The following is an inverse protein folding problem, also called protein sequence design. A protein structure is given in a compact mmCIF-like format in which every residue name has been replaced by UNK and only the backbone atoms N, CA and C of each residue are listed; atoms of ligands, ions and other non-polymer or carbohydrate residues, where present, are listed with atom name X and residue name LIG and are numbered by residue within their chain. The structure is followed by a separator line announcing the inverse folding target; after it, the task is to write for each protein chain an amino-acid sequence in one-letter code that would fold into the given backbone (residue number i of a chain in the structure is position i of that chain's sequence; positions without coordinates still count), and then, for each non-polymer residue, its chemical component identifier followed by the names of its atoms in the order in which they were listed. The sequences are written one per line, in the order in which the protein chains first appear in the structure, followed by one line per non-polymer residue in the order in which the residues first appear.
data_IF_441647050508
#
_entry.id   IF_441647050508
#
_cell.length_a   1.000
_cell.length_b   1.000
_cell.length_c   1.000
_cell.angle_alpha   90.00
_cell.angle_beta   90.00
_cell.angle_gamma   90.00
#
_symmetry.space_group_name_H-M   'P 1'
#
loop_
_entity.id
_entity.type
_entity.pdbx_description
1 polymer ?
#
# COMPACT_ATOMS: atom_id res chain seq x y z
N UNK A 1 4.59 36.62 0.43
CA UNK A 1 5.79 35.66 0.28
C UNK A 1 5.23 34.37 -0.62
N UNK A 2 5.78 33.74 -1.70
CA UNK A 2 5.47 33.10 -2.80
C UNK A 2 5.67 31.58 -1.81
N UNK A 3 4.38 30.82 -2.23
CA UNK A 3 4.66 28.96 -1.64
C UNK A 3 5.62 28.56 -2.05
N UNK A 4 6.43 27.97 -1.49
CA UNK A 4 7.22 26.71 -2.37
C UNK A 4 6.34 25.34 -2.07
N UNK A 5 6.51 24.75 -3.40
CA UNK A 5 5.59 23.82 -3.30
C UNK A 5 6.27 22.76 -3.93
N UNK A 6 7.13 22.09 -2.86
CA UNK A 6 7.51 20.48 -3.11
C UNK A 6 7.06 19.48 -4.06
N UNK A 7 8.05 19.22 -5.25
CA UNK A 7 7.28 17.85 -5.94
C UNK A 7 8.05 16.60 -6.04
N UNK A 8 9.69 16.66 -5.58
CA UNK A 8 10.16 15.34 -5.51
C UNK A 8 11.19 15.76 -3.78
N UNK A 9 11.81 15.05 -3.32
CA UNK A 9 12.60 14.36 -2.46
C UNK A 9 13.39 14.51 -3.04
N UNK A 10 14.79 14.91 -3.13
CA UNK A 10 16.02 14.86 -3.89
C UNK A 10 17.27 14.36 -3.75
N UNK A 11 17.35 14.41 -1.99
CA UNK A 11 18.03 14.10 -1.30
C UNK A 11 17.69 13.74 0.37
N UNK A 12 17.92 12.97 0.51
CA UNK A 12 18.00 12.29 2.84
C UNK A 12 19.14 12.11 2.63
N UNK A 13 19.77 12.56 4.34
CA UNK A 13 20.52 12.69 5.02
C UNK A 13 20.53 12.55 6.57
N UNK A 14 21.61 12.60 7.13
CA UNK A 14 21.65 13.09 8.46
C UNK A 14 22.94 13.67 8.48
N UNK A 15 22.77 15.01 9.61
CA UNK A 15 23.91 15.70 9.89
C UNK A 15 24.84 14.97 10.24
N UNK A 16 26.19 15.41 10.36
CA UNK A 16 27.38 15.02 11.08
C UNK A 16 27.62 14.90 12.62
N UNK A 17 27.10 15.13 13.11
CA UNK A 17 26.47 15.03 14.31
C UNK A 17 25.33 14.14 14.68
N UNK A 18 24.76 13.28 13.65
CA UNK A 18 23.45 12.81 13.61
C UNK A 18 22.78 12.81 14.54
N UNK A 19 22.19 14.15 14.82
CA UNK A 19 21.14 14.70 15.43
C UNK A 19 19.99 15.66 14.98
N UNK A 20 20.06 15.46 13.79
CA UNK A 20 19.18 16.15 12.74
C UNK A 20 18.85 14.93 11.49
N UNK A 21 18.02 14.94 11.01
CA UNK A 21 17.67 14.45 9.57
C UNK A 21 17.53 15.86 8.45
N UNK A 22 17.98 15.14 7.45
CA UNK A 22 17.89 16.78 6.27
C UNK A 22 16.93 16.06 5.17
N UNK A 23 16.14 16.44 4.52
CA UNK A 23 15.63 16.58 3.61
C UNK A 23 15.26 17.50 2.33
N UNK A 24 16.34 17.53 1.30
CA UNK A 24 16.16 18.38 0.30
C UNK A 24 15.04 17.98 -0.73
N UNK A 25 14.31 19.08 -0.77
CA UNK A 25 13.07 18.76 -1.56
C UNK A 25 13.27 20.04 -2.99
N UNK A 26 12.73 19.96 -4.59
CA UNK A 26 12.73 20.06 -5.10
C UNK A 26 11.71 21.09 -5.93
N UNK A 27 11.32 22.18 -6.15
CA UNK A 27 9.77 22.67 -6.96
C UNK A 27 10.10 22.46 -8.24
N UNK A 28 9.15 22.66 -9.44
CA UNK A 28 9.08 22.89 -10.39
C UNK A 28 9.70 23.71 -11.12
N UNK A 29 10.64 24.58 -10.49
CA UNK A 29 11.51 26.02 -10.61
C UNK A 29 12.62 25.21 -10.92
N UNK A 30 13.24 24.36 -10.44
CA UNK A 30 14.59 23.44 -9.81
C UNK A 30 14.88 24.15 -8.60
N UNK A 31 14.03 25.33 -8.08
CA UNK A 31 14.21 25.76 -6.57
C UNK A 31 14.46 24.92 -5.15
N UNK A 32 16.03 24.68 -4.71
CA UNK A 32 15.96 24.04 -3.22
C UNK A 32 15.47 24.16 -2.13
N UNK A 33 14.81 23.15 -1.19
CA UNK A 33 14.74 23.97 -0.04
C UNK A 33 14.72 22.45 0.89
N UNK A 34 16.08 23.08 2.05
CA UNK A 34 16.69 21.70 2.97
C UNK A 34 15.41 21.96 3.90
N UNK A 35 14.85 20.50 4.92
CA UNK A 35 14.61 20.74 6.22
C UNK A 35 15.61 20.45 6.94
N UNK A 36 15.25 20.72 7.99
CA UNK A 36 16.43 19.65 8.76
C UNK A 36 15.75 19.73 10.48
N UNK A 37 15.13 18.70 10.61
CA UNK A 37 14.25 18.13 11.93
C UNK A 37 15.30 17.14 12.77
N UNK A 38 15.12 17.53 14.06
CA UNK A 38 15.67 16.76 15.47
C UNK A 38 15.28 15.53 14.69
N UNK A 39 16.18 13.76 15.26
CA UNK A 39 15.92 12.40 14.70
C UNK A 39 14.79 12.45 16.11
N UNK A 40 14.54 13.09 17.10
CA UNK A 40 13.24 12.48 18.23
C UNK A 40 11.77 13.43 17.28
N UNK A 41 11.87 14.20 16.56
CA UNK A 41 10.96 15.05 16.19
C UNK A 41 10.68 14.08 14.66
N UNK A 42 12.01 13.74 14.26
CA UNK A 42 11.36 12.95 12.89
C UNK A 42 10.94 11.46 13.47
N UNK A 43 11.30 10.72 14.16
CA UNK A 43 10.62 9.66 15.06
C UNK A 43 9.27 9.69 15.39
N UNK A 44 9.24 11.19 15.78
CA UNK A 44 7.19 11.28 16.11
C UNK A 44 6.48 11.31 14.89
N UNK A 45 7.36 12.12 13.82
CA UNK A 45 6.46 12.07 12.86
C UNK A 45 6.31 11.04 12.06
N UNK A 46 7.20 10.34 11.83
CA UNK A 46 6.86 8.52 11.36
C UNK A 46 5.41 8.29 11.23
N UNK A 47 4.99 7.93 12.56
CA UNK A 47 3.55 7.25 12.58
C UNK A 47 2.25 8.44 12.25
N UNK A 48 2.49 9.65 12.19
CA UNK A 48 1.67 10.77 11.64
C UNK A 48 1.99 10.80 10.01
N UNK A 49 3.00 10.76 9.56
CA UNK A 49 2.51 11.03 8.09
C UNK A 49 2.46 9.36 7.38
N UNK A 50 2.82 8.07 8.05
CA UNK A 50 2.03 7.02 7.68
C UNK A 50 0.77 7.38 7.78
N UNK A 51 -0.07 7.34 8.81
CA UNK A 51 -1.86 7.46 9.12
C UNK A 51 -2.27 8.77 8.51
N UNK A 52 -1.30 10.16 8.18
CA UNK A 52 -1.89 10.43 6.94
C UNK A 52 -1.82 9.86 5.32
N UNK A 53 -0.98 9.23 4.81
CA UNK A 53 -0.47 8.55 3.88
C UNK A 53 -1.90 7.62 3.51
N UNK A 54 -2.21 6.73 4.85
CA UNK A 54 -3.02 5.65 4.45
C UNK A 54 -4.24 6.08 4.66
N UNK A 55 -4.85 7.13 5.72
CA UNK A 55 -6.39 8.09 5.28
C UNK A 55 -6.48 8.93 4.34
N UNK A 56 -4.98 9.17 3.21
CA UNK A 56 -5.30 9.89 2.12
C UNK A 56 -5.60 8.79 1.29
N UNK A 57 -5.18 7.84 1.68
CA UNK A 57 -5.70 6.49 0.06
C UNK A 57 -7.24 5.87 0.14
N UNK A 58 -7.88 6.32 1.54
CA UNK A 58 -9.20 5.39 1.91
C UNK A 58 -10.45 6.19 1.28
N UNK A 59 -10.08 7.16 0.25
CA UNK A 59 -11.51 7.88 -0.45
C UNK A 59 -11.62 7.45 -2.18
N UNK A 60 -10.70 6.32 -2.10
CA UNK A 60 -10.92 5.80 -3.40
C UNK A 60 -11.04 4.25 -3.27
N UNK A 61 -12.37 3.66 -2.78
CA UNK A 61 -12.54 2.20 -3.32
C UNK A 61 -12.44 1.41 -2.15
N UNK A 62 -13.10 0.17 -1.81
CA UNK A 62 -12.72 -0.57 -0.66
C UNK A 62 -11.39 -1.00 -1.06
N UNK A 63 -10.77 -1.26 0.25
CA UNK A 63 -9.32 -1.86 0.61
C UNK A 63 -9.47 -3.26 0.77
N UNK A 64 -9.73 -3.95 -0.51
CA UNK A 64 -9.19 -5.14 -0.32
C UNK A 64 -7.33 -5.30 0.14
N UNK A 65 -7.33 -5.62 1.00
CA UNK A 65 -6.16 -5.56 1.95
C UNK A 65 -5.28 -6.51 1.53
N UNK A 66 -5.40 -7.80 0.57
CA UNK A 66 -4.47 -8.34 -0.40
C UNK A 66 -5.28 -9.58 -1.24
N UNK A 67 -4.16 -9.05 -2.29
CA UNK A 67 -4.64 -9.48 -3.49
C UNK A 67 -3.63 -10.67 -3.55
N UNK A 68 -4.50 -12.09 -4.24
CA UNK A 68 -3.27 -13.27 -4.41
C UNK A 68 -2.74 -12.96 -5.51
N UNK A 69 -1.27 -13.45 -5.52
CA UNK A 69 -0.50 -12.91 -7.02
C UNK A 69 -0.64 -14.36 -7.73
N UNK A 70 -0.81 -15.57 -6.89
CA UNK A 70 -0.33 -17.18 -7.65
C UNK A 70 -1.55 -17.85 -7.02
N UNK A 71 -1.99 -18.76 -7.51
CA UNK A 71 -2.71 -19.92 -6.87
C UNK A 71 -2.34 -21.62 -7.84
N UNK A 72 -2.39 -22.25 -6.49
CA UNK A 72 -2.26 -23.45 -7.06
C UNK A 72 -3.19 -24.45 -6.21
N UNK A 73 -3.04 -25.69 -6.95
CA UNK A 73 -4.30 -26.76 -6.07
C UNK A 73 -3.77 -27.74 -6.10
N UNK A 74 -3.68 -28.47 -4.63
CA UNK A 74 -2.31 -29.29 -4.07
C UNK A 74 -2.83 -30.56 -3.31
N UNK A 75 -2.23 -31.36 -3.47
CA UNK A 75 -2.90 -32.23 -2.60
C UNK A 75 -1.56 -32.63 -1.15
N UNK A 76 -2.06 -32.64 -0.06
CA UNK A 76 -1.20 -32.83 1.33
C UNK A 76 -1.63 -34.24 1.88
N UNK A 77 -0.49 -34.94 2.46
CA UNK A 77 -1.19 -36.07 3.13
C UNK A 77 -2.64 -36.76 3.17
N UNK A 78 -3.02 -37.05 1.84
CA UNK A 78 -4.53 -38.04 2.33
C UNK A 78 -5.25 -37.21 2.11
N UNK A 79 -5.58 -35.32 1.87
CA UNK A 79 -6.50 -34.49 2.09
C UNK A 79 -6.33 -33.52 1.13
N UNK A 80 -7.29 -33.05 0.10
CA UNK A 80 -7.43 -32.36 -0.85
C UNK A 80 -7.89 -30.73 -0.13
N UNK A 81 -6.59 -29.89 -0.59
CA UNK A 81 -6.92 -28.47 0.21
C UNK A 81 -6.58 -28.01 -1.26
N UNK A 82 -7.26 -26.74 -1.21
CA UNK A 82 -6.75 -25.51 -2.21
C UNK A 82 -5.86 -25.05 -1.89
N UNK A 83 -4.68 -24.65 -1.63
CA UNK A 83 -3.47 -22.95 -1.55
C UNK A 83 -3.95 -22.18 -2.00
N UNK A 84 -3.89 -21.44 -1.36
CA UNK A 84 -4.02 -19.58 -1.52
C UNK A 84 -2.86 -19.21 -1.10
N UNK A 85 -1.74 -18.64 -1.78
CA UNK A 85 -0.63 -17.59 -1.44
C UNK A 85 -0.85 -16.11 -1.85
N UNK A 86 -0.63 -15.80 -0.73
CA UNK A 86 -0.70 -14.00 -0.74
C UNK A 86 1.15 -13.63 -0.78
N UNK A 87 0.94 -12.98 -1.75
CA UNK A 87 3.01 -11.97 -1.82
C UNK A 87 3.68 -13.28 -1.01
N UNK A 88 4.50 -12.88 -0.27
CA UNK A 88 5.34 -13.70 0.13
C UNK A 88 4.80 -14.89 1.42
N UNK A 89 3.65 -14.46 1.54
CA UNK A 89 3.45 -15.16 2.71
C UNK A 89 2.97 -17.17 2.89
N UNK A 90 3.41 -17.85 4.08
CA UNK A 90 3.17 -19.12 3.86
C UNK A 90 1.62 -19.26 3.28
N UNK A 91 1.40 -20.03 2.37
CA UNK A 91 0.45 -20.82 1.32
C UNK A 91 -1.02 -21.00 2.20
N UNK A 92 -2.02 -20.55 2.80
CA UNK A 92 -3.07 -21.11 3.16
C UNK A 92 -4.07 -22.71 2.64
N UNK A 93 -4.10 -23.31 3.44
CA UNK A 93 -4.97 -24.39 2.89
C UNK A 93 -6.13 -23.86 3.61
N UNK A 94 -7.19 -23.59 2.40
CA UNK A 94 -8.63 -24.39 2.19
C UNK A 94 -8.84 -25.60 1.76
N UNK A 95 -9.91 -25.93 2.55
CA UNK A 95 -10.59 -27.49 2.35
C UNK A 95 -11.93 -27.24 1.55
N UNK A 96 -11.64 -28.17 0.44
CA UNK A 96 -13.15 -28.17 -0.85
C UNK A 96 -14.10 -27.16 -0.95
N UNK A 97 -14.85 -27.56 0.41
CA UNK A 97 -15.98 -26.74 0.61
C UNK A 97 -15.67 -25.47 0.89
N UNK A 98 -14.90 -25.25 1.22
CA UNK A 98 -14.71 -23.75 1.97
C UNK A 98 -14.24 -22.75 0.84
N UNK A 99 -13.72 -23.30 -0.17
CA UNK A 99 -12.46 -23.24 -1.82
C UNK A 99 -13.64 -23.00 -2.59
N UNK A 100 -15.01 -23.73 -2.67
CA UNK A 100 -16.08 -23.80 -3.06
C UNK A 100 -16.94 -22.15 -3.09
N UNK A 101 -17.21 -22.38 -1.13
CA UNK A 101 -18.17 -20.83 -1.33
C UNK A 101 -17.33 -20.02 -1.15
N UNK A 102 -16.09 -19.95 -1.15
CA UNK A 102 -14.97 -18.55 -1.48
C UNK A 102 -14.96 -18.45 -3.16
N UNK A 103 -15.03 -19.42 -3.82
CA UNK A 103 -15.01 -19.30 -5.06
C UNK A 103 -16.75 -18.88 -5.68
N UNK A 104 -18.04 -18.86 -5.23
CA UNK A 104 -19.46 -18.53 -5.00
C UNK A 104 -19.22 -16.74 -4.74
N UNK A 105 -18.69 -16.75 -4.00
CA UNK A 105 -18.35 -15.25 -3.42
C UNK A 105 -17.67 -14.78 -4.07
N UNK A 106 -16.62 -14.79 -4.33
CA UNK A 106 -15.75 -13.89 -5.28
C UNK A 106 -16.21 -13.89 -6.60
N UNK A 107 -16.89 -14.82 -7.41
CA UNK A 107 -17.42 -14.29 -8.78
C UNK A 107 -19.03 -13.67 -8.55
N UNK A 108 -19.52 -13.67 -7.49
CA UNK A 108 -20.48 -12.74 -7.17
C UNK A 108 -20.33 -11.33 -7.05
N UNK A 109 -19.31 -11.61 -6.03
CA UNK A 109 -18.96 -10.06 -6.12
C UNK A 109 -17.97 -9.41 -7.37
N UNK A 110 -17.59 -9.83 -8.13
CA UNK A 110 -16.81 -9.15 -9.40
C UNK A 110 -18.17 -9.36 -10.63
N UNK A 111 -18.97 -9.75 -10.58
CA UNK A 111 -20.48 -9.48 -11.20
C UNK A 111 -20.93 -8.05 -10.86
N UNK A 112 -20.98 -7.86 -9.52
CA UNK A 112 -21.00 -6.83 -9.15
C UNK A 112 -20.10 -5.36 -8.51
N UNK A 113 -19.21 -5.76 -8.71
CA UNK A 113 -17.92 -4.41 -9.29
C UNK A 113 -18.15 -4.59 -10.68
N UNK A 114 -18.17 -5.45 -12.04
CA UNK A 114 -18.27 -5.26 -13.24
C UNK A 114 -19.34 -4.29 -13.63
N UNK A 115 -20.63 -4.11 -13.12
CA UNK A 115 -21.52 -3.48 -12.81
C UNK A 115 -21.22 -2.08 -12.31
N UNK A 116 -20.36 -1.47 -11.64
CA UNK A 116 -19.87 -0.63 -11.28
C UNK A 116 -18.77 0.81 -11.97
N UNK A 117 -18.38 -0.34 -13.31
CA UNK A 117 -17.48 0.55 -14.39
C UNK A 117 -17.91 0.86 -15.68
N UNK A 118 -18.74 2.34 -15.35
CA UNK A 118 -17.84 3.26 -16.26
C UNK A 118 -18.31 4.76 -15.23
N UNK A 119 -17.46 5.18 -14.95
CA UNK A 119 -17.68 6.57 -14.95
C UNK A 119 -17.25 7.38 -16.07
N UNK A 120 -17.74 8.44 -16.35
CA UNK A 120 -17.71 9.21 -18.17
C UNK A 120 -16.51 10.08 -17.60
N UNK A 121 -15.21 9.59 -18.43
CA UNK A 121 -13.86 10.50 -18.88
C UNK A 121 -14.80 12.00 -19.56
N UNK A 122 -15.46 13.09 -19.19
CA UNK A 122 -15.13 13.96 -19.56
C UNK A 122 -14.02 14.96 -19.48
#
# INVERSE_FOLDING_TARGET
MSRFVAQSLAQTGTSEDRRRFELTFVDARGRKQTISVPVGIAADLVPVLTSLAEGLGDAKGAKFTKMPRQWAVGTALHERLVLLKFDDDPPYGLDLKVAETLWREVREETESVSRLKAPAVQ
#
